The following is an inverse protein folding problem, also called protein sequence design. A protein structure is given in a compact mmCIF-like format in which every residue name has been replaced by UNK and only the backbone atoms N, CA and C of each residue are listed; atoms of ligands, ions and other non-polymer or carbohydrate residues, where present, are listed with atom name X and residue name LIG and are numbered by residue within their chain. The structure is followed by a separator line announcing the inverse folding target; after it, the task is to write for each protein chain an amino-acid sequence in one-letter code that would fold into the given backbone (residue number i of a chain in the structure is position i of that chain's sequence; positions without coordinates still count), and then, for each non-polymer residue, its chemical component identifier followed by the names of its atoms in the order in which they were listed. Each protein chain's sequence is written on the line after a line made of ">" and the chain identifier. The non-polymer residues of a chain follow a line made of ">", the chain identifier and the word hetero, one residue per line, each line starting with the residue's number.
data_IF_290160697862
#
_entry.id   IF_290160697862
#
_cell.length_a   1.000
_cell.length_b   1.000
_cell.length_c   1.000
_cell.angle_alpha   90.00
_cell.angle_beta   90.00
_cell.angle_gamma   90.00
#
_symmetry.space_group_name_H-M   'P 1'
#
loop_
_entity.id
_entity.type
_entity.pdbx_description
1 polymer ?
#
# COMPACT_ATOMS: atom_id res chain seq x y z
N UNK A 1 -45.56 9.22 -33.64
CA UNK A 1 -44.55 9.26 -33.64
C UNK A 1 -43.72 10.32 -32.02
N UNK A 2 -44.04 9.06 -31.27
CA UNK A 2 -43.93 9.59 -29.96
C UNK A 2 -42.89 8.22 -28.95
N UNK A 3 -41.41 8.35 -29.79
CA UNK A 3 -40.80 7.60 -28.62
C UNK A 3 -39.10 8.44 -28.87
N UNK A 4 -38.49 8.72 -28.33
CA UNK A 4 -36.90 9.32 -27.52
C UNK A 4 -37.22 10.40 -26.61
N UNK A 5 -38.21 10.77 -25.45
CA UNK A 5 -38.11 11.27 -24.16
C UNK A 5 -37.24 10.50 -22.78
N UNK A 6 -37.71 9.28 -23.04
CA UNK A 6 -37.28 8.46 -21.47
C UNK A 6 -36.26 7.77 -21.70
N UNK A 7 -35.16 7.93 -23.01
CA UNK A 7 -34.39 7.08 -22.85
C UNK A 7 -32.79 8.36 -22.44
N UNK A 8 -33.79 9.54 -22.83
CA UNK A 8 -32.51 11.18 -22.21
C UNK A 8 -32.42 11.07 -20.81
N UNK A 9 -33.32 10.65 -20.32
CA UNK A 9 -33.43 11.30 -18.40
C UNK A 9 -32.62 10.46 -18.21
N UNK A 10 -33.02 8.65 -18.81
CA UNK A 10 -32.33 7.75 -17.55
C UNK A 10 -30.61 7.73 -17.57
N UNK A 11 -30.38 8.52 -19.09
CA UNK A 11 -28.51 8.29 -18.66
C UNK A 11 -27.83 9.45 -18.01
N UNK A 12 -28.14 10.57 -17.73
CA UNK A 12 -27.47 11.45 -16.97
C UNK A 12 -27.67 10.75 -15.41
N UNK A 13 -29.12 10.28 -15.00
CA UNK A 13 -29.18 9.80 -13.97
C UNK A 13 -28.39 8.84 -13.45
N UNK A 14 -28.25 7.64 -14.47
CA UNK A 14 -27.40 6.59 -14.08
C UNK A 14 -25.93 6.89 -14.15
N UNK A 15 -25.68 8.22 -15.08
CA UNK A 15 -24.16 8.54 -14.93
C UNK A 15 -23.72 9.58 -13.36
N UNK A 16 -24.83 10.00 -13.03
CA UNK A 16 -24.78 11.01 -11.96
C UNK A 16 -24.73 9.71 -10.28
N UNK A 17 -25.67 8.69 -10.83
CA UNK A 17 -25.28 7.58 -9.63
C UNK A 17 -24.07 6.86 -9.55
N UNK A 18 -23.56 6.94 -10.58
CA UNK A 18 -22.31 6.12 -10.87
C UNK A 18 -20.81 7.36 -10.30
N UNK A 19 -21.42 8.22 -10.60
CA UNK A 19 -20.59 9.54 -10.29
C UNK A 19 -20.85 9.88 -8.37
N UNK A 20 -21.71 9.84 -7.94
CA UNK A 20 -21.79 9.95 -6.69
C UNK A 20 -21.49 8.82 -6.02
N UNK A 21 -21.37 7.29 -6.49
CA UNK A 21 -20.78 6.79 -5.85
C UNK A 21 -19.18 6.39 -5.66
N UNK A 22 -18.88 6.59 -7.19
CA UNK A 22 -17.45 7.08 -7.37
C UNK A 22 -16.91 8.17 -5.83
N UNK A 23 -17.18 9.31 -5.94
CA UNK A 23 -17.01 10.37 -5.50
C UNK A 23 -16.84 9.97 -4.17
N UNK A 24 -17.99 9.54 -3.09
CA UNK A 24 -17.95 8.35 -1.77
C UNK A 24 -16.76 7.48 -1.61
N UNK A 25 -16.17 6.86 -2.59
CA UNK A 25 -15.40 5.88 -2.77
C UNK A 25 -13.92 6.21 -2.45
N UNK A 26 -13.65 7.49 -2.77
CA UNK A 26 -12.28 8.06 -3.38
C UNK A 26 -11.61 7.39 -2.42
N UNK A 27 -12.21 7.68 -0.90
CA UNK A 27 -10.86 7.98 0.27
C UNK A 27 -11.13 6.85 0.93
N UNK A 28 -11.59 5.39 0.05
CA UNK A 28 -11.29 4.09 0.41
C UNK A 28 -11.25 3.26 -0.80
N UNK A 29 -10.58 3.42 -1.72
CA UNK A 29 -10.63 2.42 -3.07
C UNK A 29 -9.79 1.28 -2.75
N UNK A 30 -8.45 1.75 -1.63
CA UNK A 30 -7.30 0.40 -1.64
C UNK A 30 -7.53 0.48 0.13
N UNK A 31 -6.97 -0.78 0.39
CA UNK A 31 -6.31 -1.12 1.83
C UNK A 31 -5.33 0.06 2.34
N UNK A 32 -4.88 0.34 4.07
CA UNK A 32 -4.39 1.24 4.23
C UNK A 32 -2.70 0.67 3.89
N UNK A 33 -2.87 -0.26 3.53
CA UNK A 33 -0.98 -1.19 3.35
C UNK A 33 -0.80 -0.72 1.87
N UNK A 34 0.40 0.01 1.78
CA UNK A 34 1.33 0.59 0.40
C UNK A 34 1.40 -0.25 -0.26
N UNK A 35 1.14 -1.19 -1.40
CA UNK A 35 1.72 -2.39 -2.08
C UNK A 35 3.06 -2.11 -2.54
N UNK A 36 3.81 -3.01 -2.53
CA UNK A 36 5.08 -2.89 -3.38
C UNK A 36 5.98 -2.08 -2.27
N UNK A 37 5.73 -1.77 -1.15
CA UNK A 37 6.72 -1.32 0.12
C UNK A 37 7.27 -2.47 0.82
N UNK A 38 7.49 -3.90 0.96
CA UNK A 38 8.57 -4.64 1.76
C UNK A 38 8.43 -5.64 0.18
N UNK A 39 8.80 -5.30 -0.74
CA UNK A 39 9.28 -6.48 -2.04
C UNK A 39 10.73 -7.24 -1.81
N UNK A 40 11.87 -6.84 -0.57
CA UNK A 40 12.58 -7.56 -0.56
C UNK A 40 12.88 -8.02 1.16
N UNK A 41 13.95 -8.90 1.35
CA UNK A 41 14.27 -9.16 2.65
C UNK A 41 12.93 -9.48 3.27
N UNK A 42 11.66 -9.64 2.71
CA UNK A 42 10.84 -9.82 3.55
C UNK A 42 10.35 -10.67 5.12
N UNK A 43 11.07 -11.57 4.69
CA UNK A 43 11.38 -12.27 6.58
C UNK A 43 11.99 -11.58 7.07
N UNK A 44 12.95 -10.77 6.82
CA UNK A 44 14.21 -10.27 8.07
C UNK A 44 13.39 -9.20 8.79
N UNK A 45 13.24 -9.36 10.01
CA UNK A 45 13.39 -8.19 10.90
C UNK A 45 14.79 -7.21 11.15
N UNK A 46 14.61 -6.23 11.24
CA UNK A 46 15.84 -5.45 11.92
C UNK A 46 16.78 -6.22 12.73
N UNK A 47 18.32 -5.25 12.64
CA UNK A 47 19.53 -5.94 13.30
C UNK A 47 18.98 -5.19 15.08
N UNK A 48 19.68 -5.78 16.14
CA UNK A 48 19.37 -5.62 16.93
C UNK A 48 19.59 -3.91 17.77
N UNK A 49 18.80 -3.68 18.67
CA UNK A 49 19.12 -2.26 18.42
C UNK A 49 18.05 -0.90 17.77
N UNK A 50 18.42 0.12 17.33
CA UNK A 50 17.38 1.20 16.67
C UNK A 50 17.85 1.06 15.74
N UNK A 51 16.95 1.10 14.60
CA UNK A 51 16.94 1.50 13.35
C UNK A 51 15.75 2.48 13.25
N UNK A 52 16.65 3.63 11.66
CA UNK A 52 15.24 4.64 11.23
C UNK A 52 15.30 3.80 9.65
N UNK A 53 14.58 3.95 9.05
CA UNK A 53 14.28 4.11 7.81
C UNK A 53 13.11 5.13 7.06
N UNK A 54 13.32 5.78 6.37
CA UNK A 54 12.43 6.58 4.80
C UNK A 54 12.37 5.95 4.25
N UNK A 55 10.74 5.83 3.58
CA UNK A 55 10.52 5.51 2.33
C UNK A 55 9.74 6.07 1.68
N UNK A 56 9.84 7.08 0.58
CA UNK A 56 9.12 7.68 -0.28
C UNK A 56 8.79 7.07 -1.22
N UNK A 57 7.05 6.87 -1.20
CA UNK A 57 6.36 6.50 -2.14
C UNK A 57 5.64 6.88 -3.24
N UNK A 58 5.85 6.91 -4.79
CA UNK A 58 4.90 8.13 -5.41
C UNK A 58 3.79 6.97 -6.39
N UNK A 59 2.70 7.14 -6.26
CA UNK A 59 1.76 6.50 -7.35
C UNK A 59 1.06 7.83 -8.13
N UNK A 60 0.66 7.68 -9.54
CA UNK A 60 0.11 8.01 -10.12
C UNK A 60 -0.72 7.14 -11.10
N UNK A 61 -1.96 7.35 -11.26
CA UNK A 61 -3.17 6.70 -12.01
C UNK A 61 -4.10 8.01 -12.52
N UNK A 62 -3.63 7.51 -14.03
CA UNK A 62 -5.26 8.10 -15.17
C UNK A 62 -6.09 7.02 -15.90
N UNK A 63 -6.47 5.91 -14.90
CA UNK A 63 -7.47 5.00 -15.72
C UNK A 63 -8.14 4.70 -14.47
N UNK A 64 -10.01 4.37 -14.60
CA UNK A 64 -10.09 4.16 -13.72
C UNK A 64 -10.85 2.91 -14.55
N UNK A 65 -10.82 1.78 -13.89
CA UNK A 65 -11.26 0.52 -14.00
C UNK A 65 -12.85 0.15 -13.44
N UNK A 66 -13.85 -0.36 -14.11
CA UNK A 66 -14.89 -1.04 -13.85
C UNK A 66 -14.36 -2.64 -13.62
N UNK A 67 -16.15 -3.42 -12.97
CA UNK A 67 -15.85 -4.78 -12.48
C UNK A 67 -15.43 -5.57 -13.25
N UNK A 68 -15.42 -5.75 -14.22
CA UNK A 68 -14.43 -6.36 -15.41
C UNK A 68 -13.37 -6.29 -16.13
N UNK A 69 -12.89 -5.33 -15.34
CA UNK A 69 -11.26 -4.49 -15.31
C UNK A 69 -11.55 -4.11 -16.88
N UNK A 70 -12.22 -3.70 -17.51
CA UNK A 70 -12.84 -2.61 -18.60
C UNK A 70 -12.13 -1.07 -18.12
N UNK A 71 -11.94 -0.09 -18.92
CA UNK A 71 -11.53 1.14 -18.79
C UNK A 71 -12.89 1.74 -18.72
N UNK A 72 -13.18 2.91 -17.82
CA UNK A 72 -14.24 3.07 -17.53
C UNK A 72 -14.03 4.99 -18.37
N UNK A 73 -14.92 5.34 -19.71
CA UNK A 73 -14.76 6.72 -20.11
C UNK A 73 -14.78 7.84 -19.32
N UNK A 74 -14.13 8.18 -18.09
CA UNK A 74 -13.85 9.30 -17.48
C UNK A 74 -12.42 9.81 -17.05
N UNK A 75 -11.93 10.78 -17.71
CA UNK A 75 -11.53 12.14 -17.62
C UNK A 75 -10.64 12.18 -15.96
N UNK A 76 -10.14 11.50 -15.12
CA UNK A 76 -9.72 11.43 -13.84
C UNK A 76 -8.15 11.00 -13.70
N UNK A 77 -7.85 11.49 -12.76
CA UNK A 77 -5.83 11.29 -12.43
C UNK A 77 -5.73 11.70 -10.70
N UNK A 78 -5.10 10.60 -10.62
CA UNK A 78 -4.85 10.56 -8.94
C UNK A 78 -2.88 10.36 -9.20
N UNK A 79 -2.57 11.54 -8.32
CA UNK A 79 -1.15 11.54 -8.13
C UNK A 79 -1.18 11.32 -6.28
N UNK A 80 -0.57 10.57 -5.72
CA UNK A 80 -0.31 10.26 -4.30
C UNK A 80 1.16 10.13 -3.73
N UNK A 81 2.18 11.09 -2.96
CA UNK A 81 2.81 10.71 -2.65
C UNK A 81 3.09 10.54 -1.17
N UNK A 82 3.81 9.74 -0.53
CA UNK A 82 3.72 8.95 0.69
C UNK A 82 5.16 9.19 1.61
N UNK A 83 5.58 9.77 2.13
CA UNK A 83 6.45 9.97 2.96
C UNK A 83 6.37 8.83 4.76
N UNK A 84 7.10 7.92 4.36
CA UNK A 84 6.85 7.15 5.35
C UNK A 84 8.21 7.05 6.41
N UNK A 85 7.97 7.64 7.84
CA UNK A 85 8.93 7.25 8.68
C UNK A 85 8.84 6.21 9.63
N UNK A 86 9.99 5.48 9.62
CA UNK A 86 9.28 4.12 10.56
C UNK A 86 11.00 4.11 11.20
N UNK A 87 10.54 4.22 12.74
CA UNK A 87 11.32 3.84 13.75
C UNK A 87 11.18 2.25 14.28
N UNK A 88 11.86 1.44 14.27
CA UNK A 88 11.55 0.15 14.50
C UNK A 88 13.02 -0.03 15.79
N UNK A 89 12.63 -0.77 16.55
CA UNK A 89 13.30 -1.70 17.80
C UNK A 89 13.43 -3.08 17.79
N UNK A 90 14.66 -3.41 18.28
CA UNK A 90 14.71 -4.92 18.29
C UNK A 90 15.86 -5.10 19.23
N UNK A 91 14.61 -5.99 20.75
CA UNK A 91 15.92 -5.52 21.82
C UNK A 91 16.80 -7.04 21.82
N UNK A 92 17.27 -7.50 23.04
CA UNK A 92 18.63 -8.09 23.05
C UNK A 92 17.88 -9.86 23.43
N UNK A 93 16.66 -9.93 24.16
CA UNK A 93 15.99 -10.93 24.29
C UNK A 93 15.82 -11.51 23.32
N UNK A 94 15.04 -12.92 23.18
CA UNK A 94 14.34 -14.07 22.18
C UNK A 94 13.03 -14.49 22.82
N UNK A 95 11.97 -14.12 21.53
CA UNK A 95 10.45 -14.37 22.31
C UNK A 95 10.05 -16.11 21.36
N UNK A 96 10.22 -17.24 21.88
CA UNK A 96 9.79 -18.23 21.08
C UNK A 96 10.92 -18.73 19.97
N UNK A 97 12.34 -18.22 20.37
CA UNK A 97 13.51 -18.29 19.79
C UNK A 97 13.65 -17.11 18.11
N UNK A 98 12.82 -16.31 18.39
CA UNK A 98 12.74 -15.22 17.32
C UNK A 98 13.37 -14.19 17.96
N UNK A 99 13.41 -13.55 17.55
CA UNK A 99 14.00 -11.91 17.28
C UNK A 99 12.41 -10.72 17.63
N UNK A 100 11.63 -10.60 18.86
CA UNK A 100 10.78 -9.53 18.48
C UNK A 100 11.56 -8.16 18.17
N UNK A 101 10.51 -7.69 17.01
CA UNK A 101 10.64 -6.17 16.39
C UNK A 101 9.18 -5.23 17.22
N UNK A 102 9.78 -4.13 17.30
CA UNK A 102 8.57 -3.02 17.31
C UNK A 102 8.63 -2.26 16.86
N UNK A 103 7.92 -1.66 15.63
CA UNK A 103 7.88 -0.33 15.25
C UNK A 103 6.89 -0.06 15.20
N UNK A 104 6.87 1.55 15.06
CA UNK A 104 6.19 2.70 14.38
C UNK A 104 6.41 3.68 12.96
N UNK A 105 5.17 3.52 12.64
CA UNK A 105 5.64 4.19 10.89
C UNK A 105 4.76 5.51 11.09
N UNK A 106 5.22 6.78 10.70
CA UNK A 106 4.88 7.73 10.63
C UNK A 106 4.52 8.53 9.39
N UNK A 107 3.47 8.60 8.49
CA UNK A 107 3.49 8.35 7.26
C UNK A 107 2.87 10.23 6.82
N UNK A 108 3.24 10.52 6.06
CA UNK A 108 2.94 12.07 5.67
C UNK A 108 2.35 12.14 4.07
N UNK A 109 1.14 12.46 3.72
CA UNK A 109 0.87 12.37 2.19
C UNK A 109 0.55 13.79 1.52
N UNK A 110 0.50 13.71 -0.03
CA UNK A 110 0.82 14.99 -0.89
C UNK A 110 -0.67 14.58 -1.79
N UNK A 111 -1.52 14.92 -1.82
CA UNK A 111 -2.77 14.07 -2.50
C UNK A 111 -2.74 15.06 -3.63
N UNK A 112 -3.25 14.92 -4.84
CA UNK A 112 -3.59 15.38 -6.06
C UNK A 112 -4.85 14.62 -7.03
N UNK A 113 -6.14 14.99 -6.58
CA UNK A 113 -6.88 14.66 -7.36
C UNK A 113 -7.73 14.80 -8.47
N UNK A 114 -7.67 14.81 -9.58
CA UNK A 114 -8.57 15.72 -10.97
C UNK A 114 -9.40 14.68 -11.41
N UNK A 115 -10.37 15.25 -11.59
CA UNK A 115 -12.00 14.31 -12.24
C UNK A 115 -12.84 15.98 -12.78
N UNK A 116 -13.90 15.22 -13.05
CA UNK A 116 -14.74 16.13 -13.83
C UNK A 116 -15.59 16.75 -12.70
N UNK A 117 -15.56 18.17 -12.93
CA UNK A 117 -16.20 19.04 -12.25
C UNK A 117 -17.24 19.19 -10.82
N UNK A 118 -18.59 18.30 -11.37
CA UNK A 118 -19.22 17.60 -11.11
C UNK A 118 -18.88 16.68 -9.79
N UNK A 119 -17.85 16.25 -9.47
CA UNK A 119 -17.15 15.33 -8.76
C UNK A 119 -16.27 16.55 -7.37
N UNK A 120 -15.88 16.90 -8.33
CA UNK A 120 -14.29 18.05 -7.33
C UNK A 120 -14.89 19.06 -6.69
N UNK A 121 -16.76 20.11 -7.04
CA UNK A 121 -17.25 20.48 -6.33
C UNK A 121 -16.82 22.17 -6.26
N UNK A 122 -16.34 22.42 -7.75
CA UNK A 122 -16.48 23.57 -8.11
C UNK A 122 -14.62 23.90 -8.14
N UNK A 123 -13.52 23.61 -7.85
CA UNK A 123 -12.49 23.75 -7.72
C UNK A 123 -11.84 23.24 -9.04
N UNK A 124 -11.61 23.63 -10.29
CA UNK A 124 -11.36 23.81 -11.34
C UNK A 124 -11.07 21.68 -11.86
N UNK A 125 -11.66 21.05 -11.23
CA UNK A 125 -11.93 19.75 -11.47
C UNK A 125 -10.26 18.98 -10.41
N UNK A 126 -9.74 20.02 -9.61
CA UNK A 126 -8.54 19.58 -8.91
C UNK A 126 -8.69 19.88 -7.44
N UNK A 127 -8.62 18.41 -6.46
CA UNK A 127 -8.35 18.79 -5.10
C UNK A 127 -6.73 18.14 -4.40
N UNK A 128 -6.44 18.59 -3.96
CA UNK A 128 -5.41 18.68 -2.97
C UNK A 128 -5.69 18.26 -1.33
N UNK A 129 -4.88 17.91 -1.41
CA UNK A 129 -5.08 16.82 0.11
C UNK A 129 -3.59 16.65 0.35
N UNK A 130 -2.98 17.51 1.89
CA UNK A 130 -2.28 16.84 2.35
C UNK A 130 -2.12 17.08 3.69
N UNK A 131 -0.83 16.40 4.70
CA UNK A 131 -0.57 16.09 5.91
C UNK A 131 -0.61 14.87 6.57
N UNK A 132 -0.03 15.07 7.95
CA UNK A 132 -0.08 13.76 8.74
C UNK A 132 -1.47 12.50 7.77
N UNK A 133 -0.96 10.95 7.28
CA UNK A 133 -2.20 10.79 7.30
C UNK A 133 -2.29 9.34 8.41
N UNK A 134 -2.01 7.63 7.87
CA UNK A 134 -2.52 7.28 9.25
C UNK A 134 -1.22 7.24 9.68
N UNK A 135 -1.45 6.71 11.12
CA UNK A 135 0.32 5.87 12.23
C UNK A 135 -0.41 4.53 12.10
N UNK A 136 0.63 3.88 11.84
CA UNK A 136 0.98 2.62 11.98
C UNK A 136 1.47 1.81 13.03
N UNK A 137 1.24 1.13 14.01
CA UNK A 137 1.60 0.49 15.19
C UNK A 137 2.18 -0.89 14.49
N UNK A 138 2.96 -1.61 15.04
CA UNK A 138 3.73 -2.77 14.85
C UNK A 138 3.74 -3.43 16.49
N UNK A 139 2.79 -3.82 17.15
CA UNK A 139 3.21 -3.91 18.58
C UNK A 139 4.48 -4.95 18.72
N UNK A 140 4.07 -6.07 18.34
CA UNK A 140 4.81 -6.71 17.84
C UNK A 140 5.04 -7.62 16.65
N UNK A 141 6.34 -8.08 16.31
CA UNK A 141 6.98 -8.53 15.22
C UNK A 141 7.96 -9.79 15.63
N UNK A 142 7.87 -10.73 14.95
CA UNK A 142 8.53 -12.26 15.43
C UNK A 142 9.25 -12.81 14.40
N UNK A 143 11.04 -12.65 14.01
CA UNK A 143 11.77 -12.78 13.14
C UNK A 143 12.89 -14.11 13.49
N UNK A 144 12.82 -14.94 13.00
CA UNK A 144 13.44 -16.30 12.71
C UNK A 144 14.43 -16.17 11.46
N UNK A 145 15.35 -16.23 12.01
CA UNK A 145 16.63 -16.75 10.95
C UNK A 145 17.61 -17.72 10.72
N UNK A 146 17.21 -18.50 9.44
CA UNK A 146 17.74 -19.94 9.43
C UNK A 146 18.31 -19.95 8.28
N UNK A 147 19.46 -21.11 7.56
CA UNK A 147 20.36 -21.29 7.08
C UNK A 147 19.94 -20.79 5.49
N UNK A 148 18.64 -20.78 5.03
CA UNK A 148 17.80 -21.59 3.80
C UNK A 148 16.84 -20.25 3.67
N UNK A 149 16.48 -19.80 5.26
CA UNK A 149 15.22 -18.89 5.09
C UNK A 149 15.41 -17.99 6.33
N UNK A 150 14.73 -16.34 6.18
CA UNK A 150 14.55 -15.78 7.51
C UNK A 150 12.70 -15.90 7.30
N UNK A 151 11.94 -15.51 8.05
CA UNK A 151 10.55 -15.64 8.44
C UNK A 151 10.66 -14.94 9.27
N UNK A 152 9.03 -14.39 9.05
CA UNK A 152 8.55 -13.23 9.82
C UNK A 152 7.04 -13.50 10.21
N UNK A 153 6.62 -12.77 11.14
CA UNK A 153 5.14 -12.61 11.66
C UNK A 153 4.95 -11.83 12.72
N UNK A 154 3.88 -11.18 12.46
CA UNK A 154 3.53 -10.28 13.33
C UNK A 154 2.06 -9.46 13.08
N UNK A 155 1.61 -8.71 14.18
CA UNK A 155 0.92 -7.83 14.34
C UNK A 155 0.52 -6.40 13.87
N UNK A 156 -0.33 -5.45 12.96
CA UNK A 156 -0.10 -4.76 13.04
C UNK A 156 -1.24 -3.56 13.38
N UNK A 157 -1.53 -2.37 13.88
CA UNK A 157 -2.57 -1.78 13.96
C UNK A 157 -1.98 -0.32 13.62
N UNK A 158 -3.28 0.14 12.63
CA UNK A 158 -3.32 1.26 12.00
C UNK A 158 -4.09 2.34 12.43
N UNK A 159 -3.96 3.49 13.25
CA UNK A 159 -4.47 4.45 13.52
C UNK A 159 -5.03 5.22 12.74
N UNK A 160 -6.32 6.12 12.54
CA UNK A 160 -6.52 6.66 11.76
C UNK A 160 -6.63 8.68 11.96
N UNK A 161 -5.03 8.78 12.16
CA UNK A 161 -4.53 9.91 13.27
C UNK A 161 -4.41 11.05 11.86
N UNK A 162 -4.76 10.90 10.78
CA UNK A 162 -4.42 12.05 10.41
C UNK A 162 -6.21 13.05 9.87
N UNK A 163 -5.86 14.15 8.92
CA UNK A 163 -7.66 14.36 9.07
C UNK A 163 -8.70 13.52 7.74
N UNK A 164 -9.80 13.75 8.32
CA UNK A 164 -10.57 13.28 7.74
C UNK A 164 -11.96 13.76 8.28
N UNK A 165 -13.22 14.36 6.53
CA UNK A 165 -14.09 14.54 7.33
C UNK A 165 -15.19 13.99 6.24
N UNK A 166 -16.56 12.88 6.42
CA UNK A 166 -17.05 12.15 5.52
C UNK A 166 -17.44 13.09 4.37
N UNK A 167 -17.58 12.06 3.84
CA UNK A 167 -17.68 12.72 1.98
C UNK A 167 -16.61 13.75 1.56
N UNK A 168 -15.67 13.99 2.36
CA UNK A 168 -14.51 15.06 1.50
C UNK A 168 -13.64 14.01 1.16
N UNK A 169 -12.99 14.84 -0.35
CA UNK A 169 -12.22 14.31 -1.27
C UNK A 169 -10.90 14.60 -1.08
N UNK A 170 -10.56 15.43 0.19
CA UNK A 170 -9.51 16.11 0.74
C UNK A 170 -9.05 15.51 1.60
N UNK A 171 -9.66 14.05 1.98
CA UNK A 171 -9.33 13.44 3.53
C UNK A 171 -7.60 12.56 2.73
N UNK A 172 -6.36 12.96 3.79
CA UNK A 172 -5.70 12.22 4.18
C UNK A 172 -5.60 11.12 5.15
N UNK A 173 -6.70 10.78 5.80
CA UNK A 173 -6.84 9.41 6.91
C UNK A 173 -7.57 9.01 6.08
N UNK A 174 -7.85 7.78 6.22
CA UNK A 174 -9.19 6.44 6.18
C UNK A 174 -10.15 6.63 6.79
N UNK A 175 -10.22 7.51 7.99
CA UNK A 175 -11.07 7.53 9.05
C UNK A 175 -12.41 6.32 9.82
N UNK A 176 -11.22 5.23 9.82
CA UNK A 176 -11.39 4.01 10.92
C UNK A 176 -9.91 3.49 11.08
N UNK A 177 -10.02 2.21 11.80
CA UNK A 177 -8.62 2.04 12.51
C UNK A 177 -8.32 0.27 11.95
N UNK A 178 -7.49 0.28 11.16
CA UNK A 178 -7.06 -1.28 10.91
C UNK A 178 -6.29 -2.04 11.59
N UNK A 179 -6.74 -3.21 11.60
CA UNK A 179 -6.10 -4.21 12.35
C UNK A 179 -5.43 -5.41 11.22
N UNK A 180 -4.14 -5.84 11.10
CA UNK A 180 -3.52 -6.69 10.22
C UNK A 180 -2.96 -7.60 10.54
N UNK A 181 -2.84 -8.88 10.21
CA UNK A 181 -1.96 -9.62 10.75
C UNK A 181 -0.81 -9.98 8.97
N UNK A 182 0.58 -9.72 9.54
CA UNK A 182 1.59 -10.30 8.44
C UNK A 182 2.19 -10.88 8.67
N UNK A 183 2.70 -11.76 7.80
CA UNK A 183 3.86 -12.72 7.18
C UNK A 183 4.81 -12.50 6.08
N UNK A 184 6.06 -12.58 6.51
CA UNK A 184 6.98 -12.55 5.56
C UNK A 184 8.15 -13.87 5.29
N UNK A 185 8.51 -14.26 4.39
CA UNK A 185 9.23 -14.73 4.23
C UNK A 185 10.31 -14.90 3.20
N UNK A 186 11.67 -14.99 3.34
CA UNK A 186 12.76 -14.77 2.60
C UNK A 186 13.55 -15.95 2.43
N UNK A 187 13.59 -16.97 1.11
CA UNK A 187 14.15 -17.94 1.07
C UNK A 187 14.84 -17.85 0.04
N UNK A 188 16.29 -18.62 0.55
CA UNK A 188 17.59 -18.18 0.04
C UNK A 188 17.82 -19.47 -0.85
N UNK A 189 18.01 -19.14 -2.24
CA UNK A 189 18.31 -20.18 -3.16
C UNK A 189 19.50 -20.90 -3.39
N UNK A 190 20.61 -20.11 -2.90
CA UNK A 190 21.63 -20.13 -2.70
C UNK A 190 22.17 -20.28 -1.29
N UNK A 191 23.49 -21.44 -1.26
CA UNK A 191 24.67 -21.43 0.19
C UNK A 191 24.85 -20.12 0.26
N UNK A 192 25.24 -18.75 -0.28
CA UNK A 192 25.54 -17.66 -0.20
C UNK A 192 24.97 -16.45 0.21
N UNK A 193 23.76 -17.18 0.17
CA UNK A 193 22.08 -16.32 0.22
C UNK A 193 22.03 -14.78 -0.78
N UNK A 194 22.79 -15.23 -1.97
CA UNK A 194 22.83 -14.37 -3.08
C UNK A 194 22.14 -14.35 -3.82
N UNK A 195 20.79 -15.40 -4.49
CA UNK A 195 19.56 -15.53 -5.58
C UNK A 195 18.44 -15.71 -3.97
N UNK A 196 17.54 -15.27 -3.93
CA UNK A 196 16.41 -15.24 -3.07
C UNK A 196 15.20 -14.92 -3.72
N UNK A 197 14.28 -15.66 -3.06
CA UNK A 197 12.55 -14.89 -3.22
C UNK A 197 11.89 -14.85 -2.04
N UNK A 198 11.37 -13.68 -2.04
CA UNK A 198 10.58 -12.70 -1.15
C UNK A 198 9.53 -12.19 -1.09
N UNK A 199 8.50 -13.20 -0.29
CA UNK A 199 7.09 -12.98 0.01
C UNK A 199 6.62 -12.40 1.31
N UNK A 200 5.97 -11.15 0.96
CA UNK A 200 5.09 -10.18 2.20
C UNK A 200 3.85 -10.76 1.97
N UNK A 201 3.04 -11.03 2.87
CA UNK A 201 1.45 -10.59 2.69
C UNK A 201 0.64 -10.29 4.55
N UNK A 202 -0.16 -9.34 4.37
CA UNK A 202 -0.80 -8.56 5.24
C UNK A 202 -2.27 -8.69 4.93
N UNK A 203 -2.96 -9.41 5.23
CA UNK A 203 -4.31 -9.51 5.98
C UNK A 203 -4.82 -8.35 6.70
N UNK A 204 -5.74 -7.48 6.09
CA UNK A 204 -6.24 -6.50 7.29
C UNK A 204 -7.87 -6.43 7.71
N UNK A 205 -8.28 -6.47 8.47
CA UNK A 205 -9.96 -5.87 8.67
C UNK A 205 -9.73 -4.33 9.56
N UNK A 206 -11.07 -4.02 8.92
CA UNK A 206 -10.97 -2.54 9.48
C UNK A 206 -12.61 -2.12 10.48
N UNK A 207 -12.26 -1.31 10.79
CA UNK A 207 -13.41 -0.97 11.83
C UNK A 207 -14.50 0.09 11.41
N UNK A 208 -15.59 0.47 11.67
CA UNK A 208 -16.47 1.14 11.44
C UNK A 208 -15.96 2.47 10.78
N UNK A 209 -16.14 3.32 9.70
CA UNK A 209 -15.33 4.36 9.30
C UNK A 209 -16.05 5.87 10.24
N UNK A 210 -15.59 6.48 10.74
CA UNK A 210 -16.18 7.56 11.50
C UNK A 210 -17.29 8.55 10.55
N UNK A 211 -18.11 8.80 10.80
CA UNK A 211 -19.51 9.24 10.29
C UNK A 211 -19.98 9.13 8.90
N UNK A 212 -19.62 8.01 8.67
CA UNK A 212 -20.90 7.18 7.43
C UNK A 212 -20.95 6.05 7.83
N UNK A 213 -21.27 5.51 8.77
CA UNK A 213 -21.60 3.92 9.49
C UNK A 213 -20.92 3.04 7.74
N UNK A 214 -20.14 2.99 7.68
CA UNK A 214 -19.83 2.14 6.58
C UNK A 214 -18.53 1.14 7.20
N UNK A 215 -18.68 -0.14 7.15
CA UNK A 215 -17.69 -0.53 7.33
C UNK A 215 -16.95 -1.33 6.60
N UNK A 216 -15.75 -0.85 6.06
CA UNK A 216 -15.02 -1.34 4.73
C UNK A 216 -14.55 -2.62 4.87
N UNK A 217 -14.57 -3.64 4.15
CA UNK A 217 -14.30 -4.45 3.72
C UNK A 217 -12.94 -5.32 4.19
N UNK A 218 -12.77 -6.30 4.36
CA UNK A 218 -11.49 -7.21 4.40
C UNK A 218 -10.06 -6.69 3.51
N UNK A 219 -9.22 -6.89 3.55
CA UNK A 219 -8.07 -6.68 2.70
C UNK A 219 -7.07 -7.79 2.34
N UNK A 220 -6.79 -8.15 1.24
CA UNK A 220 -5.42 -9.02 1.29
C UNK A 220 -4.13 -8.32 0.21
N UNK A 221 -3.11 -8.46 0.63
CA UNK A 221 -1.85 -7.64 0.11
C UNK A 221 -0.75 -8.64 0.42
N UNK A 222 -0.05 -8.84 -1.17
CA UNK A 222 1.18 -9.78 -1.28
C UNK A 222 1.77 -8.83 -2.10
N UNK A 223 3.10 -8.75 -1.54
CA UNK A 223 4.25 -8.57 -2.35
C UNK A 223 5.41 -9.49 -2.09
N UNK A 224 6.35 -9.67 -3.57
CA UNK A 224 6.97 -10.45 -3.60
C UNK A 224 7.88 -10.05 -4.71
N UNK A 225 9.06 -11.08 -4.61
CA UNK A 225 10.46 -10.62 -5.63
C UNK A 225 11.31 -12.09 -5.75
N UNK A 226 11.84 -12.17 -6.81
CA UNK A 226 13.03 -13.05 -7.37
C UNK A 226 14.09 -12.03 -7.28
N UNK A 227 15.00 -12.20 -6.40
CA UNK A 227 16.09 -11.03 -6.48
C UNK A 227 17.97 -11.66 -6.22
N UNK A 228 18.87 -11.34 -7.05
CA UNK A 228 20.85 -11.45 -7.01
C UNK A 228 20.64 -10.56 -6.43
N UNK A 229 21.86 -11.03 -5.40
CA UNK A 229 22.56 -10.28 -5.20
C UNK A 229 24.25 -9.94 -5.04
N UNK A 230 24.75 -9.17 -5.79
CA UNK A 230 26.18 -8.55 -6.72
C UNK A 230 27.08 -8.17 -5.61
N UNK A 231 28.28 -8.95 -5.23
CA UNK A 231 29.35 -8.17 -4.34
C UNK A 231 29.49 -6.80 -5.17
N UNK A 232 29.88 -5.78 -4.74
CA UNK A 232 30.49 -4.20 -5.71
C UNK A 232 31.61 -4.39 -4.95
N UNK A 233 32.10 -4.85 -4.26
CA UNK A 233 33.66 -4.30 -3.32
C UNK A 233 34.10 -6.19 -3.29
N UNK A 234 36.02 -6.26 -3.51
CA UNK A 234 36.51 -7.19 -3.05
C UNK A 234 36.40 -7.99 -1.65
N UNK A 235 36.01 -6.86 -0.51
CA UNK A 235 35.91 -7.23 0.92
C UNK A 235 34.12 -7.93 1.13
N UNK A 236 33.40 -7.90 -0.22
CA UNK A 236 31.91 -8.00 -0.13
C UNK A 236 31.18 -6.55 1.17
N UNK A 237 31.61 -5.61 1.28
CA UNK A 237 31.18 -4.97 2.10
C UNK A 237 30.01 -4.15 1.36
N UNK A 238 30.14 -3.74 -0.13
CA UNK A 238 29.54 -3.14 -0.60
C UNK A 238 28.61 -4.08 -1.27
N UNK A 239 27.21 -3.85 -1.75
CA UNK A 239 26.25 -4.87 -2.13
C UNK A 239 25.50 -4.25 -3.29
N UNK A 240 25.29 -4.75 -4.19
CA UNK A 240 23.45 -4.50 -5.32
C UNK A 240 22.92 -5.49 -5.13
N UNK A 241 21.38 -5.53 -4.71
CA UNK A 241 20.60 -6.36 -4.55
C UNK A 241 20.32 -5.88 -6.00
N UNK A 242 19.35 -6.51 -7.20
CA UNK A 242 18.54 -6.51 -8.22
C UNK A 242 17.43 -7.52 -8.55
N UNK A 243 15.74 -7.44 -8.89
CA UNK A 243 15.36 -8.25 -8.74
C UNK A 243 14.01 -7.99 -9.60
N UNK A 244 13.31 -9.04 -10.27
CA UNK A 244 11.99 -9.06 -10.90
C UNK A 244 11.25 -8.80 -9.12
N UNK A 245 10.29 -8.07 -9.58
CA UNK A 245 8.89 -7.60 -8.27
C UNK A 245 7.54 -7.40 -8.81
N UNK A 246 6.74 -7.25 -7.86
CA UNK A 246 5.47 -7.28 -8.00
C UNK A 246 4.38 -7.26 -6.60
N UNK A 247 3.33 -6.74 -6.79
CA UNK A 247 2.65 -6.40 -6.00
C UNK A 247 1.39 -7.11 -6.57
N UNK A 248 0.36 -7.80 -5.25
CA UNK A 248 -1.34 -7.22 -5.51
C UNK A 248 -1.80 -7.22 -3.93
N UNK A 249 -2.85 -6.76 -4.65
CA UNK A 249 -4.13 -6.14 -2.97
C UNK A 249 -5.31 -6.32 -4.02
N UNK A 250 -6.19 -6.70 -2.80
CA UNK A 250 -7.94 -7.43 -3.15
C UNK A 250 -8.27 -7.27 -2.06
N UNK A 251 -9.63 -6.59 -2.27
CA UNK A 251 -10.55 -6.63 -1.22
C UNK A 251 -11.16 -8.01 -1.19
N UNK A 252 -11.24 -8.58 -0.12
CA UNK A 252 -11.77 -10.00 -0.10
C UNK A 252 -13.19 -10.29 0.50
N UNK A 253 -13.79 -8.91 1.44
CA UNK A 253 -15.09 -9.29 1.61
C UNK A 253 -15.94 -7.97 1.39
N UNK A 254 -17.03 -7.63 1.03
CA UNK A 254 -17.69 -6.53 0.68
C UNK A 254 -17.75 -5.22 1.98
N UNK A 255 -18.11 -4.35 1.55
CA UNK A 255 -18.57 -3.67 2.38
C UNK A 255 -19.55 -3.74 3.22
N UNK A 256 -19.62 -3.21 4.44
CA UNK A 256 -20.55 -3.60 5.67
C UNK A 256 -20.90 -2.19 6.09
N UNK A 257 -21.83 -2.39 6.87
CA UNK A 257 -22.67 -1.26 7.83
C UNK A 257 -23.88 -0.78 7.32
N UNK A 258 -24.70 0.60 7.40
CA UNK A 258 -26.16 0.63 7.18
C UNK A 258 -26.12 1.85 6.26
N UNK A 259 -25.29 1.90 5.33
CA UNK A 259 -24.91 3.23 4.41
C UNK A 259 -25.65 2.15 2.73
N UNK A 260 -26.24 2.22 2.44
CA UNK A 260 -26.56 1.83 0.70
C UNK A 260 -25.49 2.05 -0.05
N UNK A 261 -24.51 2.72 0.28
CA UNK A 261 -23.23 2.74 -1.02
C UNK A 261 -22.28 1.60 -0.69
N UNK A 262 -22.95 0.65 0.64
CA UNK A 262 -22.06 -0.59 0.83
C UNK A 262 -22.14 -1.50 -0.38
N UNK A 263 -22.70 -1.60 -1.37
CA UNK A 263 -22.73 -2.30 -2.59
C UNK A 263 -21.19 -2.34 -3.61
N UNK A 264 -20.80 -1.44 -3.06
CA UNK A 264 -19.30 -1.12 -4.00
C UNK A 264 -18.77 -2.54 -4.16
N UNK A 265 -18.44 -2.77 -5.43
CA UNK A 265 -18.00 -3.99 -5.53
C UNK A 265 -16.79 -4.37 -5.37
N UNK A 266 -16.05 -5.05 -4.78
CA UNK A 266 -14.72 -5.89 -4.27
C UNK A 266 -14.06 -5.23 -5.41
N UNK A 267 -12.67 -4.60 -4.85
CA UNK A 267 -11.51 -4.21 -5.66
C UNK A 267 -10.84 -5.27 -5.81
N UNK A 268 -9.91 -4.74 -6.73
CA UNK A 268 -8.63 -5.48 -6.92
C UNK A 268 -7.43 -5.04 -8.14
N UNK A 269 -5.98 -5.19 -7.68
CA UNK A 269 -5.15 -4.30 -8.33
C UNK A 269 -3.81 -5.41 -8.29
N UNK A 270 -3.02 -5.97 -9.51
CA UNK A 270 -2.14 -6.54 -9.37
C UNK A 270 -1.01 -5.68 -10.00
N UNK A 271 0.71 -5.60 -9.85
CA UNK A 271 1.14 -4.99 -10.49
C UNK A 271 3.09 -5.60 -10.85
N UNK A 272 3.48 -5.07 -11.17
CA UNK A 272 4.64 -6.03 -11.90
C UNK A 272 6.11 -4.84 -12.19
N UNK A 273 7.26 -5.02 -11.90
CA UNK A 273 8.15 -4.26 -12.19
C UNK A 273 9.35 -4.87 -11.66
N UNK A 274 10.47 -4.15 -11.35
CA UNK A 274 11.81 -4.29 -10.61
C UNK A 274 12.13 -3.69 -9.26
N UNK A 275 12.98 -3.71 -8.48
CA UNK A 275 13.20 -3.82 -6.92
C UNK A 275 15.34 -3.68 -7.63
N UNK A 276 15.74 -2.77 -6.67
CA UNK A 276 17.04 -2.35 -6.70
C UNK A 276 17.20 -1.95 -5.39
N UNK A 277 18.36 -2.90 -4.83
CA UNK A 277 18.71 -2.13 -3.05
C UNK A 277 20.19 -2.49 -3.33
N UNK A 278 20.92 -1.19 -2.85
CA UNK A 278 22.46 -0.61 -2.58
C UNK A 278 22.45 -0.84 -0.83
N UNK A 279 23.24 -2.12 -0.25
CA UNK A 279 23.73 -1.96 0.82
C UNK A 279 24.95 -1.62 0.98
N UNK A 280 25.16 -1.52 2.12
CA UNK A 280 26.60 -0.67 2.82
C UNK A 280 26.88 -1.20 4.16
N UNK A 281 28.39 -1.63 4.38
CA UNK A 281 28.28 -1.54 5.87
C UNK A 281 28.28 -0.62 7.48
N UNK A 282 28.60 0.76 6.87
CA UNK A 282 28.33 1.71 7.94
C UNK A 282 27.26 1.59 7.85
N UNK A 283 26.95 1.38 9.41
CA UNK A 283 25.91 1.52 10.09
C UNK A 283 24.80 0.91 9.43
N UNK A 284 24.60 -0.15 8.79
CA UNK A 284 23.37 -0.67 7.81
C UNK A 284 22.89 -0.27 7.20
N UNK A 285 23.60 0.79 6.53
CA UNK A 285 23.08 1.96 5.19
C UNK A 285 22.60 1.39 3.86
N UNK A 286 21.77 1.30 4.00
CA UNK A 286 20.90 1.08 2.79
C UNK A 286 20.26 2.06 2.01
N UNK A 287 20.16 2.22 0.34
CA UNK A 287 19.41 2.65 -0.42
C UNK A 287 18.88 1.56 -1.45
N UNK A 288 17.43 1.92 -1.33
CA UNK A 288 16.66 0.73 -2.44
C UNK A 288 15.74 1.87 -3.22
N UNK A 289 15.52 1.38 -3.93
CA UNK A 289 14.22 1.96 -4.79
C UNK A 289 13.57 0.77 -5.88
N UNK A 290 12.57 0.90 -6.13
CA UNK A 290 11.52 0.15 -7.44
C UNK A 290 10.10 0.65 -8.02
N UNK A 291 10.44 0.35 -9.04
CA UNK A 291 9.00 0.90 -10.07
C UNK A 291 8.33 -0.62 -10.54
N UNK A 292 7.06 -0.17 -10.65
CA UNK A 292 5.74 -1.02 -10.68
C UNK A 292 4.65 -0.87 -11.29
N UNK A 293 4.62 -1.02 -12.38
CA UNK A 293 3.15 -1.24 -13.25
C UNK A 293 2.06 -2.29 -12.63
N UNK A 294 1.05 -1.50 -12.54
CA UNK A 294 0.14 -2.43 -12.37
C UNK A 294 -0.67 -2.62 -13.87
N UNK A 295 -0.45 -3.83 -14.52
CA UNK A 295 -1.23 -4.63 -15.00
C UNK A 295 -2.42 -5.47 -15.40
N UNK A 296 -3.03 -5.61 -14.28
CA UNK A 296 -4.69 -5.50 -14.16
C UNK A 296 -5.32 -4.61 -12.72
N UNK A 297 -6.36 -4.19 -12.89
CA UNK A 297 -7.52 -3.86 -11.89
C UNK A 297 -8.75 -3.73 -12.52
N UNK A 298 -9.55 -3.86 -11.20
CA UNK A 298 -11.13 -3.97 -11.21
C UNK A 298 -11.62 -3.48 -9.72
N UNK A 299 -12.57 -2.10 -10.80
CA UNK A 299 -13.37 -1.56 -9.24
C UNK A 299 -12.19 -0.20 -8.80
N UNK A 300 -11.53 -0.08 -8.99
CA UNK A 300 -9.98 0.62 -8.50
C UNK A 300 -9.34 1.58 -9.87
N UNK A 301 -8.62 2.20 -9.66
CA UNK A 301 -7.64 3.04 -10.69
C UNK A 301 -6.49 2.12 -10.80
N UNK A 302 -6.09 2.08 -12.19
CA UNK A 302 -4.79 1.43 -12.48
C UNK A 302 -3.47 2.63 -13.15
N UNK A 303 -2.48 2.03 -12.47
CA UNK A 303 -1.62 3.26 -12.74
C UNK A 303 -0.14 2.61 -12.47
N UNK A 304 0.91 3.45 -11.97
CA UNK A 304 2.62 3.06 -11.84
C UNK A 304 2.48 3.36 -10.14
N UNK A 305 3.93 2.84 -9.91
CA UNK A 305 4.17 3.24 -8.50
C UNK A 305 5.80 3.28 -8.29
N UNK A 306 6.46 4.01 -7.55
CA UNK A 306 7.97 3.91 -7.65
C UNK A 306 8.27 4.28 -6.35
N UNK A 307 9.23 3.67 -5.37
CA UNK A 307 9.63 3.85 -4.10
C UNK A 307 11.51 4.27 -4.10
N UNK A 308 11.56 4.94 -3.13
CA UNK A 308 12.68 5.32 -3.06
C UNK A 308 12.78 4.89 -1.43
N UNK A 309 13.56 4.03 -0.64
CA UNK A 309 13.85 3.50 0.62
C UNK A 309 15.35 3.71 1.28
N UNK A 310 15.20 4.49 2.05
CA UNK A 310 16.95 4.44 2.55
C UNK A 310 16.69 4.04 4.34
N UNK A 311 17.86 3.69 4.95
CA UNK A 311 17.80 3.34 6.34
C UNK A 311 19.37 3.49 6.83
N UNK A 312 19.62 3.56 8.43
CA UNK A 312 20.83 3.34 9.14
C UNK A 312 20.02 2.63 10.19
N UNK A 313 21.12 1.66 10.86
CA UNK A 313 21.06 1.88 12.17
C UNK A 313 22.08 2.58 13.26
N UNK A 314 21.20 2.31 14.69
CA UNK A 314 21.66 3.14 15.83
C UNK A 314 22.87 2.34 16.60
#
# INVERSE_FOLDING_TARGET
>A
MTICRSALIAFPVQLAFLVSSAATAFSQVRGVYSPGSTLTGAGTVASLGFSYSNQLWYGASSVLKGPQGNSLPLEVSLSLWIDNNTLAFVPKFKLLGANPEFTVDIAFSNDRFFGPTLLCGGSNGRVPAAGLTNTNFVPFDLGWHFNWADLQTGYSVTAPTGRYVPGALSNVSSGFWTNAWQAGATIYLTKKKATQISLFNTYAWNTTQQGTGIHPGQNDSLDYSLSQTFSLSKNGKWSLLVGAAGDGQWQTTRNGGQNPVREALEYGVDAAGFTLNLSSPFKGFFLGTSALWEYAARNTFQGRSMTVTGGFQF
#
